data_IF_780058888083
#
_entry.id   IF_780058888083
#
_cell.length_a   1.000
_cell.length_b   1.000
_cell.length_c   1.000
_cell.angle_alpha   90.00
_cell.angle_beta   90.00
_cell.angle_gamma   90.00
#
_symmetry.space_group_name_H-M   'P 1'
#
loop_
_entity.id
_entity.type
_entity.pdbx_description
1 polymer ?
#
# COMPACT_ATOMS: atom_id res chain seq x y z
N UNK A 1 -6.80 32.48 -7.36
CA UNK A 1 -6.31 31.59 -7.44
C UNK A 1 -5.96 30.49 -6.66
N UNK A 2 -5.74 31.05 -5.24
CA UNK A 2 -5.62 30.14 -3.87
C UNK A 2 -6.32 29.20 -3.77
N UNK A 3 -7.84 29.47 -4.15
CA UNK A 3 -9.24 28.68 -3.36
C UNK A 3 -9.12 27.47 -4.15
N UNK A 4 -8.93 27.62 -5.84
CA UNK A 4 -8.72 26.47 -6.92
C UNK A 4 -7.67 25.26 -6.59
N UNK A 5 -6.16 26.15 -6.29
CA UNK A 5 -5.10 25.07 -6.08
C UNK A 5 -5.39 24.55 -4.73
N UNK A 6 -6.13 25.39 -3.69
CA UNK A 6 -6.07 24.27 -2.65
C UNK A 6 -6.85 23.25 -2.53
N UNK A 7 -8.43 23.30 -3.83
CA UNK A 7 -9.17 22.08 -3.45
C UNK A 7 -8.69 21.29 -4.45
N UNK A 8 -7.35 21.44 -5.14
CA UNK A 8 -6.99 20.56 -6.19
C UNK A 8 -5.99 19.57 -5.15
N UNK A 9 -5.17 20.28 -4.32
CA UNK A 9 -4.22 20.21 -3.74
C UNK A 9 -5.31 18.87 -2.38
N UNK A 10 -6.02 19.69 -2.29
CA UNK A 10 -6.77 18.96 -0.79
C UNK A 10 -7.72 17.72 -1.97
N UNK A 11 -8.06 17.40 -2.76
CA UNK A 11 -8.43 15.91 -3.17
C UNK A 11 -7.23 15.50 -3.74
N UNK A 12 -5.86 15.89 -4.27
CA UNK A 12 -5.30 14.62 -4.35
C UNK A 12 -4.69 14.28 -3.47
N UNK A 13 -4.64 14.62 -1.51
CA UNK A 13 -4.27 14.08 -0.49
C UNK A 13 -5.30 13.15 -0.53
N UNK A 14 -6.25 12.85 -0.65
CA UNK A 14 -7.81 12.24 -0.50
C UNK A 14 -7.40 10.75 -1.27
N UNK A 15 -7.07 11.26 -2.39
CA UNK A 15 -6.42 10.09 -3.39
C UNK A 15 -5.15 9.16 -3.10
N UNK A 16 -4.04 10.11 -2.61
CA UNK A 16 -3.20 9.61 -1.89
C UNK A 16 -3.36 8.78 -0.35
N UNK A 17 -4.38 9.22 0.15
CA UNK A 17 -4.94 8.56 1.17
C UNK A 17 -5.49 6.80 0.74
N UNK A 18 -6.88 7.14 -0.13
CA UNK A 18 -7.33 5.88 -0.65
C UNK A 18 -6.51 4.88 -1.32
N UNK A 19 -5.62 5.65 -1.85
CA UNK A 19 -4.54 4.52 -2.44
C UNK A 19 -3.65 3.86 -1.15
N UNK A 20 -3.33 4.93 -0.78
CA UNK A 20 -2.25 4.16 0.80
C UNK A 20 -3.57 3.08 1.71
N UNK A 21 -4.48 3.10 1.54
CA UNK A 21 -5.11 2.05 1.85
C UNK A 21 -5.46 0.90 1.21
N UNK A 22 -5.66 1.28 -0.26
CA UNK A 22 -6.38 -0.21 -1.08
C UNK A 22 -5.29 -0.41 -0.88
N UNK A 23 -3.65 -0.17 -1.21
CA UNK A 23 -1.90 -0.90 -0.97
C UNK A 23 -2.13 -1.69 0.10
N UNK A 24 -1.88 -0.89 1.52
CA UNK A 24 -2.14 -1.87 2.89
C UNK A 24 -3.04 -3.24 2.77
N UNK A 25 -4.57 -3.02 2.44
CA UNK A 25 -5.38 -3.83 1.92
C UNK A 25 -5.38 -5.10 1.52
N UNK A 26 -4.56 -4.60 0.19
CA UNK A 26 -3.79 -5.78 -0.72
C UNK A 26 -2.35 -6.37 -0.62
N UNK A 27 -1.25 -5.67 -0.01
CA UNK A 27 -0.09 -6.51 1.30
C UNK A 27 -1.29 -7.16 2.27
N UNK A 28 -1.91 -7.03 2.79
CA UNK A 28 -2.70 -7.44 3.74
C UNK A 28 -3.11 -8.93 3.62
N UNK A 29 -4.28 -8.94 2.18
CA UNK A 29 -4.78 -9.94 1.76
C UNK A 29 -3.94 -11.07 0.93
N UNK A 30 -2.62 -10.66 0.71
CA UNK A 30 -1.58 -11.39 -0.11
C UNK A 30 -0.66 -11.93 0.82
N UNK A 31 -0.99 -11.58 2.18
CA UNK A 31 -0.11 -12.39 3.59
C UNK A 31 -1.05 -14.08 3.76
N UNK A 32 -2.34 -12.78 4.08
CA UNK A 32 -3.65 -14.19 4.56
C UNK A 32 -3.32 -15.25 3.42
N UNK A 33 -3.42 -15.01 2.23
CA UNK A 33 -3.30 -16.12 1.19
C UNK A 33 -1.99 -17.08 1.09
N UNK A 34 -0.98 -16.58 1.93
CA UNK A 34 0.11 -17.90 2.62
C UNK A 34 -0.17 -18.03 3.51
N UNK A 35 -0.82 -17.28 4.30
CA UNK A 35 -1.28 -18.24 5.61
C UNK A 35 -2.04 -19.57 5.36
N UNK A 36 -2.96 -18.98 4.65
CA UNK A 36 -4.11 -20.66 4.06
C UNK A 36 -3.64 -21.45 3.41
N UNK A 37 -2.76 -20.89 2.52
CA UNK A 37 -1.78 -22.54 1.84
C UNK A 37 -1.00 -22.81 2.99
N UNK A 38 -0.06 -22.12 4.03
CA UNK A 38 0.23 -22.81 5.17
C UNK A 38 -0.83 -23.88 5.78
N UNK A 39 -1.41 -23.60 6.34
CA UNK A 39 -2.81 -24.16 6.63
C UNK A 39 -3.33 -25.37 6.19
N UNK A 40 -3.33 -25.29 4.91
CA UNK A 40 -3.70 -26.16 4.35
C UNK A 40 -2.85 -26.91 4.12
N UNK A 41 -1.21 -26.92 3.86
CA UNK A 41 -0.50 -28.01 3.66
C UNK A 41 -0.36 -28.38 5.06
N UNK A 42 0.28 -27.93 6.09
CA UNK A 42 -0.08 -28.50 7.23
C UNK A 42 -1.36 -29.31 7.69
N UNK A 43 -2.51 -29.22 7.31
CA UNK A 43 -3.47 -30.37 7.20
C UNK A 43 -3.44 -31.66 6.37
N UNK A 44 -2.84 -31.83 5.09
CA UNK A 44 -2.52 -32.53 3.96
C UNK A 44 -1.20 -33.21 5.22
N UNK A 45 -0.05 -32.93 5.66
CA UNK A 45 1.05 -33.05 6.17
C UNK A 45 0.25 -34.40 7.43
N UNK A 46 -0.49 -33.82 8.28
CA UNK A 46 -1.26 -34.33 9.41
C UNK A 46 -2.29 -35.69 9.09
N UNK A 47 -2.50 -35.38 7.70
CA UNK A 47 -3.46 -36.75 7.26
C UNK A 47 -2.78 -37.36 7.02
N UNK A 48 -1.62 -37.34 6.63
CA UNK A 48 -0.60 -37.94 5.39
C UNK A 48 -0.70 -38.41 3.88
N UNK A 49 -1.51 -36.97 3.40
CA UNK A 49 -1.88 -37.33 1.81
C UNK A 49 -0.59 -36.93 1.49
N UNK A 50 0.31 -37.64 0.84
CA UNK A 50 1.59 -37.37 0.07
C UNK A 50 2.03 -36.68 -1.08
N UNK A 51 0.06 -36.82 -1.70
CA UNK A 51 0.41 -36.64 -2.90
C UNK A 51 -0.38 -34.74 -2.91
N UNK A 52 -1.32 -34.56 -2.02
CA UNK A 52 -1.33 -33.18 -1.91
C UNK A 52 -0.83 -32.62 -1.16
N UNK A 53 0.38 -33.03 0.10
CA UNK A 53 0.84 -32.31 0.19
C UNK A 53 2.44 -31.73 -0.60
N UNK A 54 2.38 -32.16 -2.07
CA UNK A 54 3.47 -32.20 -2.84
C UNK A 54 2.68 -31.39 -3.75
N UNK A 55 1.82 -31.11 -3.84
CA UNK A 55 0.50 -29.98 -4.93
C UNK A 55 0.88 -28.62 -3.92
N UNK A 56 0.64 -28.91 -2.70
CA UNK A 56 0.21 -27.78 -1.65
C UNK A 56 1.68 -27.30 -1.29
N UNK A 57 3.04 -28.10 -1.52
CA UNK A 57 3.92 -27.87 -1.38
C UNK A 57 4.45 -26.43 -2.48
N UNK A 58 4.00 -26.72 -3.62
CA UNK A 58 3.99 -26.02 -5.01
C UNK A 58 3.25 -24.32 -5.29
N UNK A 59 2.39 -24.98 -4.76
CA UNK A 59 1.12 -23.57 -4.26
C UNK A 59 1.75 -22.68 -2.80
N UNK A 60 1.85 -23.16 -2.02
CA UNK A 60 2.53 -22.33 -1.22
C UNK A 60 3.93 -21.57 -1.89
N UNK A 61 4.97 -22.41 -2.28
CA UNK A 61 5.95 -21.26 -3.09
C UNK A 61 5.98 -20.43 -4.42
N UNK A 62 4.55 -20.74 -4.98
CA UNK A 62 3.72 -19.63 -5.95
C UNK A 62 3.11 -18.35 -4.85
N UNK A 63 2.80 -19.10 -4.27
CA UNK A 63 1.94 -17.40 -2.77
C UNK A 63 2.77 -16.70 -2.41
N UNK A 64 3.78 -17.59 -1.44
CA UNK A 64 5.46 -17.15 -1.30
C UNK A 64 6.02 -15.93 -2.15
N UNK A 65 6.37 -16.40 -3.73
CA UNK A 65 6.85 -15.38 -4.65
C UNK A 65 5.87 -14.20 -5.22
N UNK A 66 4.43 -14.61 -5.22
CA UNK A 66 3.43 -13.09 -5.31
C UNK A 66 3.24 -12.61 -3.90
N UNK A 67 3.41 -13.20 -2.76
CA UNK A 67 3.88 -11.66 -1.87
C UNK A 67 4.81 -11.17 -1.50
N UNK A 68 6.15 -12.06 -2.26
CA UNK A 68 6.91 -11.02 -2.53
C UNK A 68 6.96 -9.89 -3.52
N UNK A 69 6.81 -9.89 -4.46
CA UNK A 69 6.05 -9.45 -5.43
C UNK A 69 5.19 -8.18 -5.08
N UNK A 70 4.37 -8.30 -4.05
CA UNK A 70 3.28 -7.42 -3.86
C UNK A 70 4.27 -6.36 -2.48
N UNK A 71 5.29 -7.41 -2.18
CA UNK A 71 5.87 -6.35 -0.99
C UNK A 71 6.80 -5.15 -1.45
N UNK A 72 7.38 -5.77 -2.21
CA UNK A 72 8.22 -4.63 -2.92
C UNK A 72 7.42 -3.87 -3.48
N UNK A 73 6.64 -4.25 -4.13
CA UNK A 73 5.72 -2.97 -4.66
C UNK A 73 5.27 -1.96 -3.85
N UNK A 74 4.89 -2.81 -3.21
CA UNK A 74 3.78 -1.75 -1.55
C UNK A 74 5.05 -0.95 -1.13
N UNK A 75 6.29 -1.52 -1.08
CA UNK A 75 7.49 -0.55 -0.23
C UNK A 75 8.02 0.87 -1.15
N UNK A 76 8.01 0.38 -2.54
CA UNK A 76 8.08 1.78 -3.23
C UNK A 76 7.23 2.37 -3.76
N UNK A 77 5.67 1.87 -3.79
CA UNK A 77 4.65 2.76 -3.78
C UNK A 77 4.28 3.82 -2.89
N UNK A 78 4.71 3.05 -1.22
CA UNK A 78 4.37 3.72 -0.18
C UNK A 78 5.29 4.87 -0.03
N UNK A 79 6.33 4.64 -0.45
CA UNK A 79 7.52 5.63 -0.73
C UNK A 79 6.92 7.05 -1.05
N UNK A 80 6.56 6.75 -2.81
CA UNK A 80 6.44 7.32 -3.42
C UNK A 80 4.96 8.27 -3.21
N UNK A 81 4.01 7.59 -2.47
CA UNK A 81 2.99 8.35 -1.46
C UNK A 81 3.01 9.06 -0.70
N UNK A 82 4.04 8.77 0.01
CA UNK A 82 4.87 9.57 1.34
C UNK A 82 5.45 11.27 0.82
N UNK A 83 6.67 10.87 -0.35
CA UNK A 83 7.18 12.05 -0.85
C UNK A 83 6.08 12.90 -1.09
N UNK A 84 5.06 12.35 -2.52
CA UNK A 84 3.88 13.13 -3.11
C UNK A 84 3.31 14.01 -1.60
N UNK A 85 2.67 13.43 -0.67
CA UNK A 85 1.99 14.13 0.44
C UNK A 85 2.76 14.95 1.12
N UNK A 86 4.36 14.70 0.94
CA UNK A 86 4.68 15.74 2.36
C UNK A 86 5.48 16.85 0.98
N UNK A 87 5.30 17.04 -0.22
CA UNK A 87 5.83 17.52 -1.26
C UNK A 87 4.22 18.69 -1.19
N UNK A 88 3.17 17.98 -1.38
CA UNK A 88 2.07 18.93 -1.17
C UNK A 88 1.64 19.99 -0.26
N UNK A 89 1.91 19.19 1.26
CA UNK A 89 1.63 19.45 2.49
C UNK A 89 2.93 21.06 2.37
N UNK A 90 4.20 20.84 2.42
CA UNK A 90 5.20 21.84 2.02
C UNK A 90 4.45 23.25 1.36
N UNK A 91 4.08 22.68 -0.02
CA UNK A 91 3.52 23.74 -0.95
C UNK A 91 2.52 24.59 -0.60
N UNK A 92 1.70 24.02 0.32
CA UNK A 92 0.59 24.68 1.16
C UNK A 92 1.10 25.35 1.96
N UNK A 93 2.05 24.91 2.96
CA UNK A 93 3.05 25.96 4.01
C UNK A 93 3.08 27.28 3.63
N UNK A 94 4.19 27.05 2.31
CA UNK A 94 4.59 28.25 1.83
C UNK A 94 3.57 28.80 1.26
N UNK A 95 2.15 28.90 0.57
CA UNK A 95 1.84 29.80 -0.08
C UNK A 95 0.72 30.29 1.12
N UNK A 96 0.27 29.60 2.11
CA UNK A 96 -0.09 30.12 3.25
C UNK A 96 0.54 31.32 3.52
N UNK A 97 2.28 31.10 4.24
CA UNK A 97 2.99 32.04 4.69
C UNK A 97 3.36 33.05 3.86
N UNK A 98 3.22 33.15 2.34
CA UNK A 98 2.91 34.09 1.40
C UNK A 98 1.75 34.79 1.49
N UNK A 99 0.68 34.43 1.68
CA UNK A 99 -0.48 35.24 1.95
C UNK A 99 -0.75 35.95 2.87
N UNK A 100 0.00 35.03 4.24
CA UNK A 100 -0.02 35.98 5.53
C UNK A 100 0.80 37.23 5.54
N UNK A 101 1.85 37.40 4.56
CA UNK A 101 2.61 38.56 4.24
C UNK A 101 2.16 39.86 3.55
N UNK A 102 1.33 39.32 2.33
CA UNK A 102 0.46 40.01 1.52
C UNK A 102 -0.31 40.99 2.35
N UNK A 103 -1.01 40.52 3.70
CA UNK A 103 -2.06 41.20 4.22
C UNK A 103 -1.48 42.17 5.42
N UNK A 104 -0.63 42.78 5.47
CA UNK A 104 0.42 43.36 6.30
C UNK A 104 0.59 44.57 5.74
N UNK A 105 -0.49 45.42 4.61
CA UNK A 105 -0.45 46.71 3.69
C UNK A 105 -1.67 47.48 4.40
#
# INVERSE_FOLDING_TARGET
>A
MHTAEFIVSSARLTELHECSALLRHTRQRAEEIVDEARTLLSEAEQAGDGERVLELTVQLDQARRSYCQVLNAYMVISRRITTERQAILQAQMEADRHAGLTGVA
#
